data_IF_061377660389
#
_entry.id   IF_061377660389
#
_cell.length_a   1.000
_cell.length_b   1.000
_cell.length_c   1.000
_cell.angle_alpha   90.00
_cell.angle_beta   90.00
_cell.angle_gamma   90.00
#
_symmetry.space_group_name_H-M   'P 1'
#
loop_
_entity.id
_entity.type
_entity.pdbx_description
1 polymer ?
#
# COMPACT_ATOMS: atom_id res chain seq x y z
N UNK A 1 52.44 1.49 19.63
CA UNK A 1 51.21 1.25 18.56
C UNK A 1 50.98 2.14 18.02
N UNK A 2 50.94 2.22 16.61
CA UNK A 2 51.02 3.28 16.07
C UNK A 2 49.55 4.46 15.28
N UNK A 3 48.98 5.28 16.09
CA UNK A 3 48.13 6.04 15.44
C UNK A 3 48.46 6.57 14.16
N UNK A 4 48.06 6.29 13.20
CA UNK A 4 48.31 7.81 11.59
C UNK A 4 47.28 8.06 11.43
N UNK A 5 47.15 9.26 11.58
CA UNK A 5 46.99 10.80 10.42
C UNK A 5 45.72 10.00 9.45
N UNK A 6 44.43 11.12 8.94
CA UNK A 6 44.92 12.30 8.36
C UNK A 6 43.74 12.80 8.58
N UNK A 7 44.03 14.20 8.36
CA UNK A 7 42.53 15.50 8.10
C UNK A 7 42.72 15.64 6.79
N UNK A 8 41.39 16.19 6.48
CA UNK A 8 41.41 17.32 5.03
C UNK A 8 42.16 17.29 3.95
N UNK A 9 41.58 18.08 2.56
CA UNK A 9 41.76 18.95 2.18
C UNK A 9 40.46 18.83 1.05
N UNK A 10 40.05 19.67 0.50
CA UNK A 10 38.95 20.32 -0.29
C UNK A 10 39.74 21.29 -1.10
N UNK A 11 39.36 20.78 -2.63
CA UNK A 11 39.73 21.95 -3.95
C UNK A 11 38.68 21.23 -5.14
N UNK A 12 37.61 21.69 -5.30
CA UNK A 12 37.98 23.08 -6.54
C UNK A 12 38.74 22.75 -7.52
N UNK A 13 38.66 22.23 -8.78
CA UNK A 13 39.01 22.37 -10.16
C UNK A 13 37.66 23.01 -11.13
N UNK A 14 38.27 24.21 -11.48
CA UNK A 14 37.32 25.55 -12.33
C UNK A 14 37.86 25.12 -14.01
N UNK A 15 36.92 25.50 -14.23
CA UNK A 15 36.44 26.13 -15.73
C UNK A 15 37.49 25.21 -17.21
N UNK A 16 36.75 24.89 -17.89
CA UNK A 16 37.22 25.72 -19.50
C UNK A 16 35.99 25.84 -20.08
N UNK A 17 35.68 27.51 -20.41
CA UNK A 17 34.60 27.95 -21.31
C UNK A 17 34.85 27.15 -22.68
N UNK A 18 33.55 26.92 -22.97
CA UNK A 18 33.08 26.80 -24.41
C UNK A 18 31.99 27.02 -25.23
N UNK A 19 31.98 28.16 -25.90
CA UNK A 19 30.66 28.98 -26.50
C UNK A 19 29.87 28.15 -26.95
N UNK A 20 28.59 28.81 -26.46
CA UNK A 20 27.06 28.08 -27.49
C UNK A 20 27.21 28.28 -28.94
N UNK A 21 26.58 26.85 -29.01
CA UNK A 21 25.29 27.07 -30.60
C UNK A 21 24.13 26.96 -29.81
N UNK A 22 23.11 28.05 -30.18
CA UNK A 22 21.97 27.62 -29.68
C UNK A 22 21.60 26.33 -30.89
N UNK A 23 20.52 25.64 -30.17
CA UNK A 23 19.61 24.48 -30.55
C UNK A 23 20.28 23.27 -31.07
N UNK A 24 19.70 22.24 -29.69
CA UNK A 24 20.16 20.68 -29.60
C UNK A 24 19.94 20.00 -28.37
N UNK A 25 18.57 19.76 -28.23
CA UNK A 25 18.14 18.77 -27.13
C UNK A 25 18.81 18.53 -26.13
N UNK A 26 19.05 19.20 -24.95
CA UNK A 26 19.07 18.23 -23.66
C UNK A 26 19.04 16.89 -23.24
N UNK A 27 19.91 16.23 -23.19
CA UNK A 27 19.36 15.07 -22.55
C UNK A 27 18.54 15.03 -21.35
N UNK A 28 16.88 14.77 -21.44
CA UNK A 28 16.01 14.92 -20.50
C UNK A 28 16.53 13.50 -19.21
N UNK A 29 16.82 14.11 -18.41
CA UNK A 29 17.05 12.91 -17.54
C UNK A 29 16.11 12.50 -17.13
N UNK A 30 16.16 10.69 -17.42
CA UNK A 30 15.29 10.09 -17.48
C UNK A 30 14.21 9.52 -16.20
N UNK A 31 13.11 10.25 -16.19
CA UNK A 31 12.27 10.56 -15.22
C UNK A 31 12.00 9.01 -14.32
N UNK A 32 12.42 9.09 -13.10
CA UNK A 32 12.04 7.18 -12.59
C UNK A 32 10.63 6.88 -12.76
N UNK A 33 9.78 8.17 -12.94
CA UNK A 33 8.48 7.70 -13.80
C UNK A 33 7.94 6.23 -14.20
N UNK A 34 9.20 6.46 -15.14
CA UNK A 34 8.80 5.57 -16.49
C UNK A 34 8.87 4.35 -15.93
N UNK A 35 10.01 4.00 -14.98
CA UNK A 35 10.33 2.86 -14.34
C UNK A 35 8.97 2.19 -13.32
N UNK A 36 8.55 3.08 -12.06
CA UNK A 36 7.54 2.77 -11.48
C UNK A 36 6.42 2.43 -12.28
N UNK A 37 6.25 2.93 -13.07
CA UNK A 37 4.63 2.89 -13.67
C UNK A 37 5.08 1.20 -14.58
N UNK A 38 5.97 0.84 -15.26
CA UNK A 38 6.29 -0.35 -15.51
C UNK A 38 6.75 -1.29 -14.52
N UNK A 39 7.11 -1.39 -12.88
CA UNK A 39 6.87 -2.03 -11.67
C UNK A 39 5.49 -2.41 -10.94
N UNK A 40 4.51 -1.22 -11.13
CA UNK A 40 3.47 -0.74 -11.11
C UNK A 40 2.17 -2.54 -12.08
N UNK A 41 2.53 -1.68 -13.19
CA UNK A 41 2.20 -2.45 -14.31
C UNK A 41 2.66 -3.77 -14.33
N UNK A 42 3.62 -4.39 -13.77
CA UNK A 42 4.10 -5.75 -13.90
C UNK A 42 3.62 -6.58 -12.36
N UNK A 43 3.44 -5.89 -11.39
CA UNK A 43 3.14 -6.12 -10.26
C UNK A 43 1.27 -6.67 -10.42
N UNK A 44 0.60 -5.57 -10.93
CA UNK A 44 -0.72 -5.74 -11.55
C UNK A 44 -1.03 -7.22 -12.44
N UNK A 45 0.02 -7.78 -13.12
CA UNK A 45 -0.58 -8.71 -13.90
C UNK A 45 -0.58 -10.18 -12.96
N UNK A 46 0.08 -10.77 -12.36
CA UNK A 46 -0.51 -11.45 -11.18
C UNK A 46 -1.47 -11.16 -10.38
N UNK A 47 -2.24 -10.15 -9.43
CA UNK A 47 -3.04 -9.77 -8.87
C UNK A 47 -4.28 -9.76 -9.87
N UNK A 48 -4.42 -9.58 -11.44
CA UNK A 48 -5.36 -9.62 -12.33
C UNK A 48 -5.59 -11.29 -12.64
N UNK A 49 -4.74 -11.85 -12.75
CA UNK A 49 -5.04 -13.57 -13.09
C UNK A 49 -5.22 -13.99 -11.63
N UNK A 50 -4.81 -13.74 -10.43
CA UNK A 50 -5.40 -14.17 -9.29
C UNK A 50 -6.96 -14.19 -9.17
N UNK A 51 -6.85 -12.75 -9.05
CA UNK A 51 -8.17 -12.20 -9.40
C UNK A 51 -9.74 -13.10 -10.32
N UNK A 52 -9.11 -13.37 -11.71
CA UNK A 52 -9.50 -14.15 -12.62
C UNK A 52 -9.79 -15.64 -12.23
N UNK A 53 -9.12 -16.10 -11.38
CA UNK A 53 -9.41 -18.08 -11.43
C UNK A 53 -10.14 -17.50 -9.80
N UNK A 54 -10.06 -16.84 -9.23
CA UNK A 54 -11.39 -16.64 -7.87
C UNK A 54 -12.20 -16.19 -7.90
N UNK A 55 -12.72 -15.57 -9.15
CA UNK A 55 -13.57 -14.69 -9.41
C UNK A 55 -15.04 -14.78 -8.82
N UNK A 56 -15.49 -16.33 -9.10
CA UNK A 56 -16.39 -17.26 -8.48
C UNK A 56 -16.81 -16.79 -6.73
N UNK A 57 -15.36 -17.06 -5.93
CA UNK A 57 -15.41 -17.27 -4.59
C UNK A 57 -15.01 -15.76 -4.03
N UNK A 58 -14.95 -15.00 -4.82
CA UNK A 58 -14.79 -13.39 -4.16
C UNK A 58 -16.67 -13.03 -4.26
N UNK A 59 -17.21 -13.02 -5.89
CA UNK A 59 -18.43 -12.54 -5.87
C UNK A 59 -19.68 -13.97 -5.30
N UNK A 60 -19.37 -14.80 -4.39
CA UNK A 60 -19.92 -15.38 -3.12
C UNK A 60 -19.59 -14.81 -2.32
N UNK A 61 -18.91 -14.33 -2.01
CA UNK A 61 -18.51 -14.06 -0.47
C UNK A 61 -19.09 -12.72 -0.58
N UNK A 62 -18.92 -12.12 -1.51
CA UNK A 62 -19.59 -10.44 -1.58
C UNK A 62 -21.26 -11.01 -1.48
N UNK A 63 -22.18 -11.94 -2.23
CA UNK A 63 -23.37 -11.62 -2.11
C UNK A 63 -23.52 -11.84 -0.75
N UNK A 64 -22.74 -13.19 -0.24
CA UNK A 64 -22.88 -13.60 1.22
C UNK A 64 -23.11 -12.41 2.30
N UNK A 65 -22.40 -11.23 2.10
CA UNK A 65 -21.89 -10.07 2.87
C UNK A 65 -23.23 -9.07 2.64
N UNK A 66 -23.90 -8.77 1.36
CA UNK A 66 -24.75 -7.95 1.09
C UNK A 66 -26.06 -8.87 0.75
N UNK A 67 -26.21 -10.15 1.27
CA UNK A 67 -27.81 -10.95 2.41
C UNK A 67 -27.82 -10.26 3.63
N UNK A 68 -26.74 -9.57 4.50
CA UNK A 68 -27.38 -8.98 5.34
C UNK A 68 -27.56 -7.56 5.37
N UNK A 69 -29.26 -7.32 6.11
CA UNK A 69 -29.28 -5.97 5.82
C UNK A 69 -28.43 -5.00 6.79
N UNK A 70 -28.27 -3.81 5.95
CA UNK A 70 -27.33 -2.78 6.63
C UNK A 70 -27.65 -1.10 7.08
N UNK A 71 -28.91 -1.21 8.03
CA UNK A 71 -29.45 -0.41 8.18
C UNK A 71 -29.37 0.14 9.52
N UNK A 72 -29.18 1.21 10.33
CA UNK A 72 -28.56 1.83 11.08
C UNK A 72 -29.60 2.00 12.35
N UNK A 73 -30.60 1.67 12.09
CA UNK A 73 -31.72 1.15 13.15
C UNK A 73 -31.87 -0.41 13.76
N UNK A 74 -31.47 -0.89 12.66
CA UNK A 74 -31.05 -2.37 13.15
C UNK A 74 -29.79 -3.10 13.75
N UNK A 75 -29.82 -2.65 15.13
CA UNK A 75 -28.34 -2.81 15.85
C UNK A 75 -28.42 -4.98 15.81
N UNK A 76 -29.55 -5.26 15.68
CA UNK A 76 -29.34 -7.11 15.65
C UNK A 76 -28.32 -6.88 13.94
N UNK A 77 -28.67 -6.51 13.12
CA UNK A 77 -28.19 -6.97 11.58
C UNK A 77 -26.66 -6.16 11.41
N UNK A 78 -27.04 -5.03 12.11
CA UNK A 78 -25.43 -4.37 12.32
C UNK A 78 -24.48 -4.95 12.96
N UNK A 79 -24.65 -5.68 14.02
CA UNK A 79 -23.74 -7.13 15.16
C UNK A 79 -23.60 -7.92 14.04
N UNK A 80 -24.24 -8.58 13.39
CA UNK A 80 -24.18 -9.62 11.94
C UNK A 80 -23.19 -9.48 11.47
N UNK A 81 -23.69 -8.14 10.65
CA UNK A 81 -22.66 -7.86 9.79
C UNK A 81 -21.09 -7.41 10.15
N UNK A 82 -20.56 -6.88 11.61
CA UNK A 82 -19.31 -6.83 12.00
C UNK A 82 -19.15 -7.93 12.18
N UNK A 83 -19.28 -8.75 12.61
CA UNK A 83 -18.88 -10.54 12.98
C UNK A 83 -18.24 -11.06 11.78
N UNK A 84 -19.68 -10.75 10.76
CA UNK A 84 -19.33 -11.24 9.37
C UNK A 84 -18.07 -10.64 8.43
N UNK A 85 -17.38 -9.54 9.02
CA UNK A 85 -16.54 -8.93 8.24
C UNK A 85 -15.30 -9.16 9.02
N UNK A 86 -15.86 -9.76 10.51
CA UNK A 86 -14.16 -9.52 11.29
C UNK A 86 -13.80 -11.25 10.85
N UNK A 87 -14.75 -12.41 10.94
CA UNK A 87 -14.41 -13.26 10.46
C UNK A 87 -13.99 -13.42 8.74
N UNK A 88 -14.60 -12.46 7.78
CA UNK A 88 -14.16 -12.33 6.46
C UNK A 88 -12.26 -11.42 6.64
N UNK A 89 -11.92 -10.92 7.65
CA UNK A 89 -10.85 -10.15 8.09
C UNK A 89 -9.83 -11.43 8.22
N UNK A 90 -10.50 -12.02 9.42
CA UNK A 90 -9.45 -13.16 9.81
C UNK A 90 -8.83 -14.11 8.97
N UNK A 91 -9.84 -14.54 7.76
CA UNK A 91 -9.61 -15.69 6.84
C UNK A 91 -8.63 -15.00 5.73
N UNK A 92 -8.49 -13.65 5.63
CA UNK A 92 -6.85 -13.07 4.37
C UNK A 92 -6.24 -12.95 6.06
N UNK A 93 -5.70 -13.07 7.22
CA UNK A 93 -4.52 -13.26 7.58
C UNK A 93 -5.11 -11.80 8.57
N UNK A 94 -5.81 -10.92 8.70
CA UNK A 94 -5.53 -10.09 9.66
C UNK A 94 -6.21 -10.24 11.10
N UNK A 95 -5.55 -9.40 11.96
CA UNK A 95 -6.47 -9.80 13.23
C UNK A 95 -7.45 -8.52 13.31
N UNK A 96 -8.70 -8.99 13.40
CA UNK A 96 -9.51 -8.13 13.63
C UNK A 96 -10.42 -8.13 14.98
N UNK A 97 -11.20 -7.05 14.79
CA UNK A 97 -11.45 -6.72 16.47
C UNK A 97 -13.20 -5.61 16.19
N UNK A 98 -13.86 -5.70 17.02
CA UNK A 98 -15.21 -4.97 17.04
C UNK A 98 -14.77 -3.96 17.99
N UNK A 99 -15.11 -2.62 17.89
CA UNK A 99 -14.95 -1.27 18.72
C UNK A 99 -16.49 -1.13 18.69
N UNK A 100 -16.68 -1.09 19.95
CA UNK A 100 -17.98 -0.57 20.80
C UNK A 100 -18.17 0.43 21.37
N UNK A 101 -19.28 1.25 21.43
CA UNK A 101 -19.49 2.55 21.57
C UNK A 101 -21.09 2.20 22.39
N UNK A 102 -21.48 2.95 23.86
CA UNK A 102 -23.12 3.18 23.97
C UNK A 102 -23.89 3.92 22.88
N UNK A 103 -24.59 3.26 22.18
CA UNK A 103 -25.61 3.85 21.25
C UNK A 103 -26.13 3.81 20.24
N UNK A 104 -24.16 3.50 19.71
CA UNK A 104 -23.38 3.21 18.38
C UNK A 104 -23.32 2.17 17.69
N UNK A 105 -23.52 2.36 16.53
CA UNK A 105 -23.06 0.79 15.69
C UNK A 105 -21.57 0.49 16.11
N UNK A 106 -21.58 -0.89 16.03
CA UNK A 106 -19.66 -1.22 16.31
C UNK A 106 -19.21 -1.04 15.05
N UNK A 107 -17.83 -0.21 15.59
CA UNK A 107 -16.60 -0.06 14.11
C UNK A 107 -16.01 -1.27 14.11
N UNK A 108 -15.11 -1.54 13.19
CA UNK A 108 -14.06 -2.43 13.27
C UNK A 108 -12.68 -2.19 12.96
N UNK A 109 -12.09 -2.41 13.39
CA UNK A 109 -10.31 -2.64 13.44
C UNK A 109 -9.89 -3.64 13.29
N UNK A 110 -9.28 -3.93 11.76
CA UNK A 110 -8.22 -5.07 11.12
C UNK A 110 -7.05 -4.76 11.06
N UNK A 111 -6.41 -5.19 11.45
CA UNK A 111 -4.75 -5.21 11.42
C UNK A 111 -3.91 -5.81 10.67
N UNK A 112 -3.07 -5.60 9.47
CA UNK A 112 -1.96 -6.73 8.98
C UNK A 112 -0.90 -6.27 9.31
N UNK A 113 -0.35 -7.26 10.32
CA UNK A 113 1.15 -6.86 10.28
C UNK A 113 2.09 -7.29 9.47
N UNK A 114 3.04 -5.88 9.16
CA UNK A 114 3.96 -6.47 8.30
C UNK A 114 5.58 -6.77 8.89
N UNK A 115 6.37 -8.05 8.56
CA UNK A 115 7.74 -8.19 9.60
C UNK A 115 8.41 -6.96 9.60
N UNK A 116 9.11 -6.27 10.83
CA UNK A 116 10.48 -5.26 10.58
C UNK A 116 9.46 -4.13 10.46
N UNK A 117 7.62 -3.68 10.36
CA UNK A 117 7.26 -2.43 10.01
C UNK A 117 7.64 -1.63 11.50
N UNK A 118 8.02 -0.85 11.50
CA UNK A 118 8.40 0.43 12.87
C UNK A 118 7.13 1.18 13.16
N UNK A 119 6.11 1.43 12.03
CA UNK A 119 5.08 2.35 12.25
C UNK A 119 3.45 1.38 11.40
N UNK A 120 2.53 1.69 12.33
CA UNK A 120 1.26 1.11 11.63
C UNK A 120 0.41 2.06 10.39
#
# INVERSE_FOLDING_TARGET
MSIRVRAAAVAAATMIAALAPLLGASPRPATPARAADTRAAAASMPVREWRRRHESEILHEFARLLAIPDVAADSANLRRNADTLIAMLERRGLRARRLESPGSPPAILGELATPGAART
#
